data_IF_840591701853
#
_entry.id   IF_840591701853
#
_cell.length_a   1.000
_cell.length_b   1.000
_cell.length_c   1.000
_cell.angle_alpha   90.00
_cell.angle_beta   90.00
_cell.angle_gamma   90.00
#
_symmetry.space_group_name_H-M   'P 1'
#
loop_
_entity.id
_entity.type
_entity.pdbx_description
1 polymer ?
#
# COMPACT_ATOMS: atom_id res chain seq x y z
N UNK A 1 8.75 15.98 15.00
CA UNK A 1 8.40 15.77 13.62
C UNK A 1 7.78 16.66 13.22
N UNK A 2 7.63 17.48 11.70
CA UNK A 2 7.24 18.28 10.91
C UNK A 2 6.00 17.48 10.50
N UNK A 3 4.69 18.24 10.44
CA UNK A 3 3.52 17.51 9.31
C UNK A 3 4.41 17.20 7.90
N UNK A 4 4.75 18.17 7.42
CA UNK A 4 5.38 18.01 6.23
C UNK A 4 6.25 17.05 5.52
N UNK A 5 7.28 16.18 6.83
CA UNK A 5 7.87 15.02 6.51
C UNK A 5 6.80 13.57 6.62
N UNK A 6 5.91 13.78 7.65
CA UNK A 6 5.21 13.11 7.72
C UNK A 6 4.21 12.55 6.21
N UNK A 7 3.94 14.13 5.45
CA UNK A 7 3.08 13.95 4.17
C UNK A 7 3.96 13.67 3.04
N UNK A 8 5.28 14.00 2.80
CA UNK A 8 6.14 13.64 2.29
C UNK A 8 6.80 12.32 1.83
N UNK A 9 6.21 11.72 3.45
CA UNK A 9 6.45 9.82 3.41
C UNK A 9 5.16 9.38 3.11
N UNK A 10 3.86 9.99 3.32
CA UNK A 10 2.92 9.49 2.56
C UNK A 10 2.25 9.56 1.36
N UNK A 11 2.94 10.60 0.77
CA UNK A 11 2.59 10.73 -0.95
C UNK A 11 3.75 10.38 -1.65
N UNK A 12 4.91 10.59 -1.15
CA UNK A 12 6.16 9.92 -2.90
C UNK A 12 6.96 8.59 -2.69
N UNK A 13 6.42 8.07 -2.11
CA UNK A 13 6.84 6.19 -1.75
C UNK A 13 5.94 6.04 -2.97
N UNK A 14 4.51 5.59 -2.21
CA UNK A 14 3.54 5.26 -2.90
C UNK A 14 3.55 5.66 -4.88
N UNK A 15 3.43 7.28 -4.71
CA UNK A 15 4.05 7.55 -6.01
C UNK A 15 4.89 6.66 -6.87
N UNK A 16 5.88 7.03 -6.51
CA UNK A 16 7.07 5.86 -7.05
C UNK A 16 6.93 4.56 -6.94
N UNK A 17 5.78 3.72 -6.32
CA UNK A 17 5.69 2.76 -6.12
C UNK A 17 4.55 2.20 -7.79
N UNK A 18 4.24 3.17 -7.77
CA UNK A 18 2.65 3.24 -8.61
C UNK A 18 3.28 3.65 -10.33
N UNK A 19 4.38 4.94 -10.28
CA UNK A 19 5.11 4.83 -11.35
C UNK A 19 6.19 3.45 -11.70
N UNK A 20 6.23 2.74 -11.05
CA UNK A 20 7.23 1.61 -11.14
C UNK A 20 6.47 1.04 -11.52
N UNK A 21 5.52 0.41 -11.22
CA UNK A 21 4.03 -0.66 -11.52
C UNK A 21 3.48 -0.34 -12.98
N UNK A 22 3.51 0.92 -13.26
CA UNK A 22 2.84 1.78 -14.62
C UNK A 22 4.09 1.49 -15.88
N UNK A 23 5.15 1.33 -15.60
CA UNK A 23 6.13 1.04 -16.37
C UNK A 23 6.44 -0.38 -17.12
N UNK A 24 5.86 -1.23 -15.85
CA UNK A 24 6.38 -2.77 -16.40
C UNK A 24 4.87 -3.82 -17.05
N UNK A 25 3.90 -2.60 -16.40
CA UNK A 25 2.47 -3.54 -16.82
C UNK A 25 1.81 -3.38 -18.18
N UNK A 26 1.94 -4.17 -18.79
CA UNK A 26 0.74 -3.76 -20.37
C UNK A 26 -0.28 -2.88 -20.18
N UNK A 27 -0.56 -1.65 -21.60
CA UNK A 27 -1.58 -1.15 -21.24
C UNK A 27 -3.05 -0.95 -20.92
N UNK A 28 -3.38 -2.61 -21.05
CA UNK A 28 -4.50 -3.29 -20.73
C UNK A 28 -5.01 -3.17 -19.37
N UNK A 29 -3.47 -3.49 -18.46
CA UNK A 29 -3.82 -3.93 -17.33
C UNK A 29 -3.15 -2.38 -16.35
N UNK A 30 -2.69 -1.53 -17.11
CA UNK A 30 -1.55 -0.09 -16.63
C UNK A 30 -2.37 0.27 -15.16
N UNK A 31 -3.81 0.96 -15.83
CA UNK A 31 -4.03 1.98 -14.97
C UNK A 31 -5.12 1.36 -13.75
N UNK A 32 -5.54 0.16 -13.91
CA UNK A 32 -5.82 -0.53 -12.55
C UNK A 32 -4.65 -1.30 -11.98
N UNK A 33 -3.55 -1.55 -12.66
CA UNK A 33 -2.51 -2.04 -11.35
C UNK A 33 -1.81 -0.41 -10.57
N UNK A 34 -1.30 0.50 -11.74
CA UNK A 34 -1.05 1.27 -11.00
C UNK A 34 -1.46 1.98 -9.98
N UNK A 35 -3.48 2.36 -9.65
CA UNK A 35 -4.44 2.35 -8.85
C UNK A 35 -3.75 1.05 -7.43
N UNK A 36 -3.60 0.03 -7.89
CA UNK A 36 -3.73 -0.71 -6.77
C UNK A 36 -2.42 -0.29 -6.24
N UNK A 37 -1.16 -0.22 -6.93
CA UNK A 37 0.32 -0.28 -6.46
C UNK A 37 -0.27 0.79 -5.55
N UNK A 38 -0.55 2.21 -6.00
CA UNK A 38 -0.50 3.38 -4.97
C UNK A 38 -1.43 3.07 -3.42
N UNK A 39 -2.55 2.14 -4.05
CA UNK A 39 -3.19 2.30 -2.34
C UNK A 39 -2.49 1.37 -1.75
N UNK A 40 -2.17 0.59 -2.32
CA UNK A 40 -1.25 -0.71 -1.35
C UNK A 40 -0.08 -0.25 -0.59
N UNK A 41 1.02 0.26 -1.61
CA UNK A 41 2.05 1.22 -1.00
C UNK A 41 1.55 2.43 -0.36
N UNK A 42 0.48 3.04 -0.37
CA UNK A 42 -0.43 4.34 0.86
C UNK A 42 -0.20 3.54 2.22
N UNK A 43 -0.88 2.40 2.12
CA UNK A 43 -0.85 1.57 3.56
C UNK A 43 0.38 1.21 4.40
N UNK A 44 1.02 1.05 3.71
CA UNK A 44 2.85 1.26 3.76
C UNK A 44 3.49 2.09 4.40
N UNK A 45 2.74 2.72 3.74
CA UNK A 45 3.65 4.60 3.90
C UNK A 45 3.34 5.15 5.12
N UNK A 46 1.85 4.72 5.06
CA UNK A 46 1.00 5.33 6.35
C UNK A 46 1.29 4.42 7.97
N UNK A 47 1.95 3.44 7.98
CA UNK A 47 2.51 2.78 8.81
C UNK A 47 4.27 3.57 9.24
N UNK A 48 4.59 3.63 8.24
CA UNK A 48 6.05 4.35 8.07
C UNK A 48 6.04 5.67 8.74
N UNK A 49 5.02 5.81 8.59
CA UNK A 49 4.90 8.05 8.79
C UNK A 49 4.72 7.62 10.09
N UNK A 50 3.35 6.89 10.83
CA UNK A 50 2.98 6.88 12.26
C UNK A 50 4.15 6.34 13.09
N UNK A 51 5.18 5.12 12.74
CA UNK A 51 6.41 4.93 13.33
C UNK A 51 7.17 6.01 13.38
N UNK A 52 7.28 6.58 12.44
CA UNK A 52 8.36 8.09 12.35
C UNK A 52 7.88 9.04 13.24
N UNK A 53 6.70 9.10 13.37
CA UNK A 53 5.85 10.34 14.04
C UNK A 53 6.33 10.46 15.30
N UNK A 54 6.14 8.50 15.90
CA UNK A 54 6.20 8.40 17.16
C UNK A 54 7.76 8.40 17.46
N UNK A 55 8.77 8.10 16.58
CA UNK A 55 10.34 8.67 16.82
C UNK A 55 10.86 7.14 16.88
N UNK A 56 9.94 6.29 16.55
CA UNK A 56 10.65 4.78 16.45
C UNK A 56 11.16 4.64 15.79
N UNK A 57 11.44 5.05 14.43
CA UNK A 57 12.43 4.53 13.53
C UNK A 57 14.01 5.34 13.73
N UNK A 58 14.93 4.96 14.24
CA UNK A 58 16.15 5.57 14.38
C UNK A 58 17.27 4.55 13.31
N UNK A 59 16.81 3.77 12.77
CA UNK A 59 18.05 3.39 11.80
C UNK A 59 16.94 2.40 10.68
N UNK A 60 18.11 1.90 9.59
CA UNK A 60 17.34 1.29 8.47
C UNK A 60 16.75 -0.21 9.04
N UNK A 61 17.40 -0.56 9.98
CA UNK A 61 16.46 -1.84 10.75
C UNK A 61 15.06 -1.63 11.14
N UNK A 62 14.93 -0.46 11.83
CA UNK A 62 13.45 0.25 12.37
C UNK A 62 12.48 0.49 11.11
N UNK A 63 13.08 0.52 10.06
CA UNK A 63 12.42 1.88 9.05
C UNK A 63 11.92 0.02 7.75
N UNK A 64 12.76 -0.72 8.01
CA UNK A 64 12.62 -2.48 7.37
C UNK A 64 11.27 -3.05 8.31
N UNK A 65 11.54 -2.78 9.43
CA UNK A 65 10.11 -3.63 10.44
C UNK A 65 8.83 -2.36 9.96
N UNK A 66 8.76 -1.42 10.31
CA UNK A 66 8.05 -0.84 10.52
C UNK A 66 6.86 -1.07 9.00
N UNK A 67 8.03 -0.69 7.48
CA UNK A 67 7.53 -1.30 6.27
C UNK A 67 6.99 -2.41 6.05
N UNK A 68 7.57 -4.10 6.71
CA UNK A 68 7.40 -4.69 6.77
C UNK A 68 5.51 -5.12 7.52
N UNK A 69 5.62 -4.91 8.57
CA UNK A 69 4.67 -4.50 9.36
C UNK A 69 3.22 -3.57 8.33
N UNK A 70 3.81 -2.44 7.70
CA UNK A 70 2.56 -2.06 7.00
C UNK A 70 2.28 -3.00 5.41
N UNK A 71 3.57 -3.84 4.81
CA UNK A 71 3.27 -4.50 3.99
C UNK A 71 2.22 -5.83 4.30
N UNK A 72 2.23 -6.18 5.81
CA UNK A 72 1.64 -7.19 6.18
C UNK A 72 0.17 -7.26 6.54
N UNK A 73 -0.43 -5.63 6.71
CA UNK A 73 -1.58 -4.82 6.81
C UNK A 73 -2.13 -4.62 5.55
N UNK A 74 -1.66 -4.45 4.27
CA UNK A 74 -1.87 -4.02 2.93
C UNK A 74 -2.43 -5.48 2.58
N UNK A 75 -1.84 -6.63 2.98
CA UNK A 75 -1.99 -7.86 2.10
C UNK A 75 -3.18 -8.35 3.68
N UNK A 76 -3.26 -8.28 3.97
CA UNK A 76 -4.76 -8.10 4.77
C UNK A 76 -6.27 -7.82 4.42
N UNK A 77 -5.76 -6.39 4.19
CA UNK A 77 -6.83 -5.52 3.61
C UNK A 77 -6.69 -6.26 2.21
N UNK A 78 -6.02 -6.55 1.06
CA UNK A 78 -5.99 -7.58 0.18
C UNK A 78 -6.68 -9.05 -0.12
N UNK A 79 -6.92 -9.76 1.03
CA UNK A 79 -7.27 -10.71 1.48
C UNK A 79 -8.49 -10.89 1.99
N UNK A 80 -8.96 -9.44 2.49
CA UNK A 80 -10.38 -8.96 2.98
C UNK A 80 -11.36 -8.90 1.38
N UNK A 81 -10.55 -7.74 0.76
CA UNK A 81 -11.17 -7.20 -0.63
C UNK A 81 -11.16 -8.03 -1.27
N UNK A 82 -10.54 -8.74 -1.55
CA UNK A 82 -10.58 -10.26 -2.42
C UNK A 82 -11.64 -11.17 -1.90
N UNK A 83 -11.84 -11.53 -0.54
CA UNK A 83 -12.32 -12.47 -0.55
C UNK A 83 -14.32 -11.77 -0.52
N UNK A 84 -14.64 -10.67 -0.36
CA UNK A 84 -15.94 -10.22 -0.57
C UNK A 84 -15.60 -10.17 -1.47
N UNK A 85 -15.02 -9.69 -2.81
CA UNK A 85 -15.57 -9.99 -4.37
C UNK A 85 -16.04 -11.56 -4.71
N UNK A 86 -14.93 -12.23 -4.01
CA UNK A 86 -15.09 -13.70 -4.60
C UNK A 86 -16.34 -13.92 -3.85
N UNK A 87 -16.79 -13.75 -2.70
CA UNK A 87 -18.10 -13.96 -2.51
C UNK A 87 -19.17 -13.95 -3.30
N UNK A 88 -19.21 -12.57 -3.39
CA UNK A 88 -19.62 -11.65 -4.12
C UNK A 88 -20.23 -12.48 -5.92
N UNK A 89 -19.16 -12.63 -6.12
CA UNK A 89 -19.40 -13.53 -7.34
C UNK A 89 -19.83 -15.04 -7.68
N UNK A 90 -19.45 -15.38 -6.79
CA UNK A 90 -20.28 -16.83 -5.91
C UNK A 90 -21.55 -16.48 -6.06
N UNK A 91 -22.02 -15.63 -5.13
CA UNK A 91 -23.63 -15.39 -4.92
C UNK A 91 -24.42 -15.19 -6.05
N UNK A 92 -23.65 -14.45 -7.09
CA UNK A 92 -24.14 -13.93 -8.77
C UNK A 92 -24.28 -14.92 -9.57
N UNK A 93 -23.64 -16.53 -9.19
CA UNK A 93 -23.68 -17.86 -10.26
C UNK A 93 -24.90 -18.49 -9.63
N UNK A 94 -25.18 -18.22 -8.32
CA UNK A 94 -26.29 -18.93 -7.49
C UNK A 94 -27.45 -18.86 -7.76
N UNK A 95 -28.06 -17.56 -8.41
CA UNK A 95 -28.75 -16.94 -8.70
C UNK A 95 -29.05 -16.92 -10.36
#
# INVERSE_FOLDING_TARGET
>A
MSLVVAGLIVFFPPLLVAVAVGLVLPDQLRLYGIIVAYLFASVVAVSVAAEQYHGRIRSAGDLFVAARSGTQGALWIGLAIGGVIAAAWLASRLM
#
